data_IF_412829529256
#
_entry.id   IF_412829529256
#
_cell.length_a   1.000
_cell.length_b   1.000
_cell.length_c   1.000
_cell.angle_alpha   90.00
_cell.angle_beta   90.00
_cell.angle_gamma   90.00
#
_symmetry.space_group_name_H-M   'P 1'
#
loop_
_entity.id
_entity.type
_entity.pdbx_description
1 polymer ?
#
# COMPACT_ATOMS: atom_id res chain seq x y z
N UNK A 1 -3.49 31.10 -5.92
CA UNK A 1 -3.56 31.76 -4.48
C UNK A 1 -4.89 32.55 -4.12
N UNK A 2 -5.61 33.44 -5.23
CA UNK A 2 -6.43 34.21 -4.54
C UNK A 2 -7.46 33.14 -4.21
N UNK A 3 -7.87 32.36 -5.06
CA UNK A 3 -9.00 30.99 -4.89
C UNK A 3 -8.58 30.42 -3.53
N UNK A 4 -7.14 29.95 -3.29
CA UNK A 4 -6.97 29.28 -1.51
C UNK A 4 -7.36 30.74 -0.95
N UNK A 5 -7.20 31.57 -0.71
CA UNK A 5 -7.29 32.75 -0.22
C UNK A 5 -8.89 33.19 0.18
N UNK A 6 -9.72 33.24 -1.28
CA UNK A 6 -11.03 33.11 -1.24
C UNK A 6 -11.96 31.71 -0.55
N UNK A 7 -11.63 30.76 -0.50
CA UNK A 7 -11.97 29.68 0.64
C UNK A 7 -11.32 29.66 1.99
N UNK A 8 -10.35 30.73 2.15
CA UNK A 8 -10.14 30.96 3.62
C UNK A 8 -10.33 32.01 4.34
N UNK A 9 -11.96 32.64 3.86
CA UNK A 9 -12.18 34.04 3.64
C UNK A 9 -13.76 33.85 4.53
N UNK A 10 -13.65 32.82 5.71
CA UNK A 10 -14.52 33.18 6.96
C UNK A 10 -13.76 33.34 7.96
N UNK A 11 -14.33 33.69 9.11
CA UNK A 11 -13.82 34.45 10.69
C UNK A 11 -13.12 32.41 10.92
N UNK A 12 -13.57 31.67 10.46
CA UNK A 12 -13.21 29.74 10.60
C UNK A 12 -11.89 29.41 10.01
N UNK A 13 -11.91 30.67 9.00
CA UNK A 13 -10.49 30.04 8.08
C UNK A 13 -9.47 30.62 8.48
N UNK A 14 -9.55 31.84 9.19
CA UNK A 14 -8.45 32.92 9.75
C UNK A 14 -7.72 32.05 10.70
N UNK A 15 -8.01 30.90 11.54
CA UNK A 15 -7.46 29.82 11.99
C UNK A 15 -6.59 28.54 11.24
N UNK A 16 -7.31 28.07 10.22
CA UNK A 16 -6.72 27.34 9.30
C UNK A 16 -5.44 27.58 8.98
N UNK A 17 -4.64 25.92 8.66
CA UNK A 17 -3.82 26.44 7.69
C UNK A 17 -3.84 25.90 6.05
N UNK A 18 -3.55 27.26 5.82
CA UNK A 18 -3.44 26.57 4.12
C UNK A 18 -1.80 25.74 3.48
N UNK A 19 -2.11 24.18 3.35
CA UNK A 19 -0.76 23.99 2.97
C UNK A 19 -0.94 23.59 2.05
N UNK A 20 0.24 23.51 1.06
CA UNK A 20 0.43 22.49 -0.20
C UNK A 20 -0.30 21.16 -0.68
N UNK A 21 -0.75 21.22 -1.45
CA UNK A 21 -1.19 19.53 -1.61
C UNK A 21 -0.17 18.85 -1.32
N UNK A 22 -0.99 17.69 -0.51
CA UNK A 22 -0.14 16.87 -0.24
C UNK A 22 -0.75 15.54 0.41
N UNK A 23 -0.21 14.38 0.27
CA UNK A 23 -1.31 13.15 0.13
C UNK A 23 -1.41 12.38 1.60
N UNK A 24 -2.15 13.09 2.86
CA UNK A 24 -2.01 13.50 3.80
C UNK A 24 -3.52 12.95 4.82
N UNK A 25 -4.29 14.06 3.89
CA UNK A 25 -5.69 14.21 4.96
C UNK A 25 -6.33 13.05 4.81
N UNK A 26 -6.14 12.13 3.41
CA UNK A 26 -7.34 10.80 3.39
C UNK A 26 -7.28 9.89 4.29
N UNK A 27 -5.62 9.55 5.10
CA UNK A 27 -5.43 8.94 6.01
C UNK A 27 -5.13 9.15 7.53
N UNK A 28 -5.37 10.79 7.39
CA UNK A 28 -5.33 11.32 9.33
C UNK A 28 -3.80 11.61 9.37
N UNK A 29 -3.48 11.62 8.55
CA UNK A 29 -2.06 12.27 8.69
C UNK A 29 -2.11 14.18 7.96
N UNK A 30 -2.36 14.92 9.52
CA UNK A 30 -1.87 15.79 9.23
C UNK A 30 -2.76 17.08 9.50
N UNK A 31 -4.45 16.66 9.32
CA UNK A 31 -5.19 17.30 9.34
C UNK A 31 -6.77 16.68 9.91
N UNK A 32 -6.91 16.87 11.33
CA UNK A 32 -7.76 16.06 12.30
C UNK A 32 -8.88 16.88 12.52
N UNK A 33 -10.48 16.74 12.16
CA UNK A 33 -11.50 17.62 12.46
C UNK A 33 -11.71 18.28 14.05
N UNK A 34 -12.15 19.20 14.79
CA UNK A 34 -12.32 19.21 15.85
C UNK A 34 -13.42 18.09 16.04
N UNK A 35 -14.39 18.36 17.53
CA UNK A 35 -15.10 17.39 17.95
C UNK A 35 -16.54 18.65 17.74
N UNK A 36 -17.83 17.55 17.02
CA UNK A 36 -18.50 18.25 16.64
C UNK A 36 -18.10 18.93 15.07
N UNK A 37 -17.10 19.28 14.85
CA UNK A 37 -16.97 19.81 13.06
C UNK A 37 -17.27 19.18 11.94
N UNK A 38 -17.83 19.85 11.54
CA UNK A 38 -18.05 19.50 9.92
C UNK A 38 -17.60 19.67 8.91
N UNK A 39 -16.88 18.39 8.36
CA UNK A 39 -15.73 19.04 7.10
C UNK A 39 -16.37 18.02 5.73
N UNK A 40 -15.79 19.27 4.33
CA UNK A 40 -16.58 18.76 3.10
C UNK A 40 -15.00 18.51 2.30
N UNK A 41 -15.55 17.77 1.81
CA UNK A 41 -14.14 17.10 1.30
C UNK A 41 -14.84 16.79 -0.15
N UNK A 42 -13.94 16.35 -1.15
CA UNK A 42 -14.27 15.91 -2.70
C UNK A 42 -14.24 14.30 -2.01
N UNK A 43 -15.15 13.81 -3.21
CA UNK A 43 -15.34 12.02 -3.06
C UNK A 43 -14.32 11.23 -3.59
N UNK A 44 -13.43 11.78 -4.21
CA UNK A 44 -12.09 10.64 -4.28
C UNK A 44 -11.17 10.91 -2.85
N UNK A 45 -11.16 9.37 -3.06
CA UNK A 45 -10.16 8.28 -2.10
C UNK A 45 -10.71 8.91 -0.50
N UNK A 46 -12.29 9.06 -0.12
CA UNK A 46 -12.69 9.37 1.02
C UNK A 46 -13.27 7.79 1.39
N UNK A 47 -12.29 7.64 2.67
CA UNK A 47 -12.65 5.87 2.92
C UNK A 47 -12.93 6.68 4.86
N UNK A 48 -13.95 5.60 5.29
CA UNK A 48 -14.55 5.52 6.30
C UNK A 48 -13.63 5.17 7.02
N UNK A 49 -13.39 5.91 8.36
CA UNK A 49 -12.26 5.76 9.53
C UNK A 49 -11.18 6.25 9.26
N UNK A 50 -11.10 7.01 8.09
CA UNK A 50 -9.67 7.46 7.78
C UNK A 50 -9.96 9.25 7.96
N UNK A 51 -8.88 9.70 8.51
CA UNK A 51 -8.67 10.98 7.80
C UNK A 51 -9.97 11.28 8.99
N UNK A 52 -9.02 12.01 10.61
CA UNK A 52 -9.76 12.24 11.81
C UNK A 52 -10.87 11.80 12.29
N UNK A 53 -11.62 10.56 11.31
CA UNK A 53 -12.25 9.89 11.91
C UNK A 53 -11.66 8.77 13.25
N UNK A 54 -10.99 8.75 13.41
CA UNK A 54 -10.64 7.76 14.41
C UNK A 54 -11.06 9.08 15.98
N UNK A 55 -12.00 8.99 15.95
CA UNK A 55 -12.63 9.45 17.13
C UNK A 55 -12.09 9.07 18.38
N UNK A 56 -11.31 9.44 19.33
CA UNK A 56 -11.22 9.28 20.65
C UNK A 56 -11.66 9.98 21.93
N UNK A 57 -12.01 9.09 22.54
CA UNK A 57 -12.87 10.17 23.94
C UNK A 57 -14.26 10.54 23.56
N UNK A 58 -14.91 9.55 22.71
CA UNK A 58 -16.28 9.75 22.45
C UNK A 58 -16.43 11.18 21.53
N UNK A 59 -15.68 11.84 21.03
CA UNK A 59 -15.49 12.92 19.72
C UNK A 59 -16.04 12.22 19.02
N UNK A 60 -16.82 13.22 17.95
CA UNK A 60 -17.43 12.79 16.71
C UNK A 60 -17.21 13.72 15.60
N UNK A 61 -17.50 13.70 14.46
CA UNK A 61 -17.75 14.46 13.34
C UNK A 61 -17.93 13.88 12.15
N UNK A 62 -18.60 14.84 11.46
CA UNK A 62 -19.36 14.91 10.09
C UNK A 62 -18.79 15.27 9.15
N UNK A 63 -19.21 14.42 7.90
CA UNK A 63 -18.78 14.35 6.57
C UNK A 63 -19.47 14.56 5.91
N UNK A 64 -19.22 15.42 4.35
CA UNK A 64 -20.02 15.29 3.43
C UNK A 64 -19.17 15.11 2.54
N UNK A 65 -19.34 14.58 1.26
CA UNK A 65 -18.90 14.69 0.22
C UNK A 65 -19.40 15.48 -0.81
N UNK A 66 -18.83 16.21 -1.35
CA UNK A 66 -19.39 16.90 -2.90
C UNK A 66 -18.32 17.09 -3.68
N UNK A 67 -18.66 17.51 -5.10
CA UNK A 67 -17.74 17.81 -6.10
C UNK A 67 -17.01 19.10 -6.22
N UNK A 68 -15.82 19.32 -6.76
CA UNK A 68 -14.68 20.44 -6.55
C UNK A 68 -15.56 21.72 -6.54
N UNK A 69 -15.98 21.55 -7.72
CA UNK A 69 -17.19 23.15 -7.84
C UNK A 69 -17.92 23.50 -6.34
N UNK A 70 -18.40 22.45 -6.36
CA UNK A 70 -19.76 23.30 -5.16
C UNK A 70 -18.81 23.21 -3.85
N UNK A 71 -17.56 22.41 -3.27
CA UNK A 71 -16.93 22.51 -2.52
C UNK A 71 -16.11 24.08 -2.53
N UNK A 72 -15.94 24.63 -3.74
CA UNK A 72 -15.58 26.36 -4.50
C UNK A 72 -16.43 27.48 -4.38
N UNK A 73 -17.94 26.71 -4.27
CA UNK A 73 -19.12 27.84 -4.46
C UNK A 73 -19.54 27.69 -2.49
N UNK A 74 -19.43 26.76 -1.79
CA UNK A 74 -19.75 27.03 -0.80
C UNK A 74 -18.64 27.35 0.10
N UNK A 75 -17.27 27.52 -0.29
CA UNK A 75 -16.77 28.58 0.21
C UNK A 75 -16.49 29.81 0.09
N UNK A 76 -16.75 30.32 -0.53
CA UNK A 76 -17.14 31.64 -1.89
C UNK A 76 -18.36 31.94 -0.81
N UNK A 77 -19.21 30.96 -0.75
CA UNK A 77 -20.47 31.76 -0.02
C UNK A 77 -20.33 31.55 1.94
N UNK A 78 -19.00 31.82 1.96
CA UNK A 78 -18.88 32.09 3.70
C UNK A 78 -18.99 30.23 4.43
N UNK A 79 -19.08 29.15 3.94
CA UNK A 79 -19.15 28.08 4.60
C UNK A 79 -20.82 27.43 4.59
N UNK A 80 -21.70 28.48 3.65
CA UNK A 80 -23.06 28.19 3.69
C UNK A 80 -23.17 27.12 2.71
N UNK A 81 -23.57 25.70 2.46
CA UNK A 81 -23.93 24.51 1.87
C UNK A 81 -24.27 25.57 0.20
N UNK A 82 -23.57 25.15 -0.80
CA UNK A 82 -24.02 26.13 -2.08
C UNK A 82 -23.46 25.13 -2.99
N UNK A 83 -24.57 24.05 -3.87
CA UNK A 83 -24.37 23.98 -5.35
C UNK A 83 -23.81 24.23 -6.29
N UNK A 84 -22.76 24.17 -6.95
CA UNK A 84 -22.23 25.09 -8.20
C UNK A 84 -23.07 25.34 -9.16
N UNK A 85 -24.00 24.84 -9.37
CA UNK A 85 -26.05 25.15 -10.37
C UNK A 85 -26.25 26.72 -9.24
N UNK A 86 -25.81 26.98 -8.32
CA UNK A 86 -26.66 28.51 -7.69
C UNK A 86 -25.28 29.21 -8.14
N UNK A 87 -24.21 29.04 -8.32
CA UNK A 87 -23.28 30.42 -8.58
C UNK A 87 -23.19 30.76 -10.14
N UNK A 88 -23.37 31.97 -10.55
CA UNK A 88 -22.95 32.27 -11.71
C UNK A 88 -21.76 31.82 -12.56
N UNK A 89 -21.09 31.39 -13.38
CA UNK A 89 -20.22 30.49 -13.61
C UNK A 89 -19.21 31.29 -14.58
N UNK A 90 -19.91 32.42 -15.03
CA UNK A 90 -19.50 32.97 -16.63
C UNK A 90 -18.65 33.49 -16.18
N UNK A 91 -18.16 34.18 -15.02
CA UNK A 91 -17.05 35.44 -14.45
C UNK A 91 -15.92 34.97 -13.62
N UNK A 92 -16.43 33.42 -13.64
CA UNK A 92 -15.36 32.63 -12.83
C UNK A 92 -14.64 31.20 -13.11
N UNK A 93 -14.69 30.94 -14.52
CA UNK A 93 -14.23 29.92 -15.27
C UNK A 93 -12.76 30.93 -16.17
N UNK A 94 -11.75 30.38 -14.96
CA UNK A 94 -10.33 31.13 -15.78
C UNK A 94 -10.29 30.42 -17.10
N UNK A 95 -9.55 31.01 -18.17
CA UNK A 95 -9.27 30.21 -19.20
C UNK A 95 -8.11 29.32 -18.77
N UNK A 96 -8.24 28.20 -19.56
CA UNK A 96 -6.64 27.13 -19.25
C UNK A 96 -5.12 28.06 -19.69
N UNK A 97 -4.46 28.10 -18.95
CA UNK A 97 -3.15 28.54 -19.02
C UNK A 97 -2.25 27.08 -18.78
N UNK A 98 -1.60 26.68 -19.49
CA UNK A 98 -0.47 25.61 -19.50
C UNK A 98 1.03 26.12 -19.12
N UNK A 99 1.29 26.28 -17.96
CA UNK A 99 2.81 26.85 -17.41
C UNK A 99 3.75 25.89 -17.69
N UNK A 100 4.47 25.34 -18.49
CA UNK A 100 5.49 24.55 -18.87
C UNK A 100 6.93 24.89 -17.89
N UNK A 101 6.88 25.93 -16.83
CA UNK A 101 8.03 26.72 -16.59
C UNK A 101 9.07 25.25 -15.49
N UNK A 102 7.49 24.89 -14.61
CA UNK A 102 8.17 23.53 -13.69
C UNK A 102 8.53 22.51 -14.80
N UNK A 103 8.12 21.84 -15.61
CA UNK A 103 8.70 20.73 -16.58
C UNK A 103 10.34 21.46 -16.95
N UNK A 104 10.07 22.73 -17.55
CA UNK A 104 11.67 23.33 -17.73
C UNK A 104 12.54 22.78 -17.08
N UNK A 105 11.64 23.64 -15.38
CA UNK A 105 13.21 23.42 -14.38
C UNK A 105 13.33 22.34 -13.82
N UNK A 106 12.21 21.30 -13.97
CA UNK A 106 12.54 20.10 -12.82
C UNK A 106 12.82 18.75 -13.56
N UNK A 107 12.22 18.84 -14.43
CA UNK A 107 12.30 17.29 -15.59
C UNK A 107 13.38 17.44 -16.56
N UNK A 108 14.41 16.99 -16.24
CA UNK A 108 15.67 16.51 -17.24
C UNK A 108 14.85 15.84 -18.55
N UNK A 109 15.63 16.61 -19.94
CA UNK A 109 14.62 16.29 -21.64
C UNK A 109 16.26 16.14 -21.91
N UNK A 110 16.49 14.54 -22.30
CA UNK A 110 17.78 14.60 -23.45
C UNK A 110 17.18 14.78 -24.49
N UNK A 111 16.38 14.62 -24.75
CA UNK A 111 15.58 14.94 -26.23
C UNK A 111 15.50 13.93 -27.05
N UNK A 112 16.06 12.50 -26.69
CA UNK A 112 16.33 11.44 -27.20
C UNK A 112 17.79 10.95 -27.10
N UNK A 113 18.14 11.68 -26.50
CA UNK A 113 19.81 11.12 -26.37
C UNK A 113 20.04 10.63 -25.70
N UNK A 114 20.71 9.52 -25.49
CA UNK A 114 21.17 8.44 -24.20
C UNK A 114 22.15 9.17 -23.83
N UNK A 115 22.87 9.62 -22.83
CA UNK A 115 24.15 10.04 -22.06
C UNK A 115 24.91 8.54 -21.29
N UNK A 116 25.42 7.75 -21.68
CA UNK A 116 26.05 6.75 -20.92
C UNK A 116 26.67 7.27 -19.94
N UNK A 117 26.88 8.60 -19.81
CA UNK A 117 28.32 9.07 -18.22
C UNK A 117 26.74 9.61 -17.01
N UNK A 118 26.09 9.54 -17.77
CA UNK A 118 25.17 9.92 -16.63
C UNK A 118 24.43 9.03 -15.74
N UNK A 119 24.71 9.44 -14.14
CA UNK A 119 24.87 8.24 -13.29
C UNK A 119 23.31 8.74 -12.19
N UNK A 120 22.60 7.29 -12.13
CA UNK A 120 21.37 7.52 -11.40
C UNK A 120 22.03 7.80 -9.72
N UNK A 121 21.38 8.90 -9.06
CA UNK A 121 21.72 8.99 -8.07
C UNK A 121 20.69 8.90 -6.65
N UNK A 122 20.41 7.78 -5.94
CA UNK A 122 19.28 7.87 -5.11
C UNK A 122 19.43 8.94 -4.08
N UNK A 123 17.92 9.38 -3.73
CA UNK A 123 17.77 9.85 -2.33
C UNK A 123 17.88 8.89 -1.15
N UNK A 124 18.13 9.93 -0.04
CA UNK A 124 18.22 8.88 1.21
C UNK A 124 17.54 8.36 1.74
N UNK A 125 16.47 7.79 0.96
CA UNK A 125 15.54 7.07 1.58
C UNK A 125 14.69 6.29 0.55
N UNK A 126 15.51 6.06 -1.19
CA UNK A 126 15.17 5.30 -1.69
C UNK A 126 16.50 4.01 -1.73
N UNK A 127 15.98 3.11 -2.14
CA UNK A 127 16.82 1.58 -2.08
C UNK A 127 16.49 0.69 -3.40
N UNK A 128 17.68 0.23 -3.89
CA UNK A 128 16.81 -0.89 -4.89
C UNK A 128 16.48 -2.24 -4.18
N UNK A 129 15.39 -2.22 -5.40
CA UNK A 129 14.69 -3.99 -4.97
C UNK A 129 16.01 -4.92 -4.65
N UNK A 130 15.65 -6.05 -3.34
CA UNK A 130 16.55 -6.85 -3.46
C UNK A 130 16.48 -7.97 -4.87
N UNK A 131 17.27 -8.93 -4.79
CA UNK A 131 17.23 -10.21 -5.68
C UNK A 131 15.92 -11.25 -4.76
N UNK A 132 15.13 -11.45 -5.50
CA UNK A 132 14.00 -12.27 -5.69
C UNK A 132 13.77 -13.64 -6.05
N UNK A 133 14.02 -14.76 -5.43
CA UNK A 133 14.06 -15.82 -6.06
C UNK A 133 12.80 -16.08 -7.16
N UNK A 134 12.82 -16.54 -8.56
CA UNK A 134 12.31 -17.34 -8.81
C UNK A 134 11.34 -18.37 -8.67
N UNK A 135 10.08 -18.87 -9.06
CA UNK A 135 8.88 -19.90 -8.54
C UNK A 135 9.67 -21.13 -9.31
N UNK A 136 9.74 -21.87 -8.86
CA UNK A 136 10.48 -23.30 -9.25
C UNK A 136 9.42 -24.07 -9.63
N UNK A 137 9.81 -25.27 -10.49
CA UNK A 137 9.06 -26.45 -10.81
C UNK A 137 8.03 -27.07 -9.81
N UNK A 138 8.46 -26.94 -8.78
CA UNK A 138 7.74 -27.89 -7.38
C UNK A 138 7.65 -26.49 -6.73
N UNK A 139 6.76 -26.62 -5.80
CA UNK A 139 7.03 -25.27 -4.34
C UNK A 139 6.61 -26.28 -2.97
N UNK A 140 7.34 -26.11 -2.16
CA UNK A 140 6.67 -26.26 -0.91
C UNK A 140 6.59 -25.25 0.14
N UNK A 141 5.40 -25.07 -0.01
CA UNK A 141 4.92 -23.88 0.71
C UNK A 141 4.86 -23.82 2.36
N UNK A 142 5.30 -23.59 3.01
CA UNK A 142 4.83 -23.36 4.57
C UNK A 142 4.06 -21.91 5.25
N UNK A 143 3.19 -22.01 5.58
CA UNK A 143 2.01 -21.51 6.05
C UNK A 143 2.89 -20.43 7.61
N UNK A 144 3.37 -19.38 7.54
CA UNK A 144 3.78 -18.68 8.57
C UNK A 144 3.29 -17.24 8.81
N UNK A 145 1.66 -17.25 8.41
CA UNK A 145 0.47 -16.42 9.30
C UNK A 145 -0.30 -17.33 9.10
N UNK A 146 -1.47 -17.54 10.14
CA UNK A 146 -3.30 -17.63 9.72
C UNK A 146 -3.99 -16.42 10.28
N UNK A 147 -4.86 -15.79 9.73
CA UNK A 147 -5.47 -14.77 9.94
C UNK A 147 -7.38 -15.01 9.58
N UNK A 148 -8.17 -15.64 10.99
CA UNK A 148 -9.38 -16.04 10.60
C UNK A 148 -10.31 -14.68 11.03
N UNK A 149 -9.46 -13.79 10.62
CA UNK A 149 -10.58 -12.23 10.91
C UNK A 149 -11.46 -12.56 9.75
N UNK A 150 -12.64 -11.72 9.75
CA UNK A 150 -14.04 -12.21 8.52
C UNK A 150 -13.02 -11.05 7.41
N UNK A 151 -12.90 -9.95 7.18
CA UNK A 151 -11.87 -9.23 6.43
C UNK A 151 -10.64 -8.90 6.90
N UNK A 152 -9.18 -9.04 5.82
CA UNK A 152 -8.39 -8.78 6.71
C UNK A 152 -7.84 -7.21 5.47
N UNK A 153 -7.64 -5.94 6.04
CA UNK A 153 -7.34 -4.56 5.50
C UNK A 153 -5.61 -4.79 4.96
N UNK A 154 -5.51 -3.89 3.96
CA UNK A 154 -4.29 -3.62 3.47
C UNK A 154 -3.68 -3.19 4.88
N UNK A 155 -3.76 -2.42 5.16
CA UNK A 155 -3.07 -1.80 6.54
C UNK A 155 -2.98 -2.56 7.81
N UNK A 156 -3.47 -3.61 7.80
CA UNK A 156 -3.20 -4.85 7.77
C UNK A 156 -1.43 -5.47 7.87
N UNK A 157 -2.25 -6.11 6.36
CA UNK A 157 -1.12 -6.37 5.82
C UNK A 157 0.81 -5.66 5.80
N UNK A 158 0.22 -4.46 6.25
CA UNK A 158 1.01 -3.30 5.53
C UNK A 158 0.90 -2.32 6.34
N UNK A 159 1.21 -1.90 7.49
CA UNK A 159 0.57 -0.03 8.04
C UNK A 159 1.20 1.17 7.02
N UNK A 160 0.56 1.34 6.23
CA UNK A 160 0.61 2.35 5.63
C UNK A 160 0.96 3.50 5.56
N UNK A 161 0.34 4.40 6.81
CA UNK A 161 0.75 5.36 7.64
C UNK A 161 2.10 5.77 8.44
N UNK A 162 2.71 4.88 8.97
CA UNK A 162 3.34 4.82 9.71
C UNK A 162 4.73 4.37 9.02
N UNK A 163 4.80 4.10 7.92
CA UNK A 163 5.76 3.25 7.28
C UNK A 163 5.97 4.34 5.49
N UNK A 164 5.49 5.55 5.85
CA UNK A 164 5.56 6.41 4.73
C UNK A 164 6.84 6.43 4.00
N UNK A 165 8.02 7.05 5.14
CA UNK A 165 9.07 6.99 4.79
C UNK A 165 10.23 5.93 4.59
N UNK A 166 9.29 4.86 4.52
CA UNK A 166 10.05 3.50 3.80
C UNK A 166 9.86 3.35 1.91
N UNK A 167 8.67 3.64 1.97
CA UNK A 167 7.79 3.28 0.33
C UNK A 167 8.84 2.95 -0.57
N UNK A 168 9.89 3.99 -0.78
CA UNK A 168 11.20 3.35 -1.63
C UNK A 168 11.76 2.83 -1.25
N UNK A 169 12.02 2.16 0.00
CA UNK A 169 13.05 0.90 0.47
C UNK A 169 12.39 -0.16 1.03
N UNK A 170 12.66 -1.11 -0.19
CA UNK A 170 11.72 -2.85 -0.33
C UNK A 170 11.64 -3.35 1.39
N UNK A 171 13.14 -3.29 1.46
CA UNK A 171 13.83 -3.85 2.79
C UNK A 171 13.20 -3.64 3.65
N UNK A 172 13.30 -2.28 4.49
CA UNK A 172 12.77 -1.63 4.95
C UNK A 172 11.49 -1.61 5.38
N UNK A 173 10.38 -1.53 4.33
CA UNK A 173 9.10 -1.57 3.83
C UNK A 173 8.59 -3.28 4.56
N UNK A 174 9.38 -3.94 4.06
CA UNK A 174 8.75 -5.33 4.47
C UNK A 174 8.96 -5.68 5.65
N UNK A 175 9.68 -5.22 6.76
CA UNK A 175 10.05 -5.19 8.01
C UNK A 175 8.70 -5.26 8.47
N UNK A 176 7.76 -4.13 8.10
CA UNK A 176 6.44 -3.73 8.88
C UNK A 176 5.56 -4.71 8.32
N UNK A 177 5.90 -5.78 7.42
CA UNK A 177 4.76 -6.58 6.92
C UNK A 177 3.98 -7.81 8.38
N UNK A 178 2.52 -7.40 7.99
CA UNK A 178 1.86 -7.60 9.49
C UNK A 178 2.40 -7.33 10.89
N UNK A 179 2.61 -6.63 10.77
CA UNK A 179 3.52 -6.00 12.12
C UNK A 179 2.36 -5.71 13.48
N UNK A 180 1.07 -4.99 12.82
CA UNK A 180 -0.04 -5.08 13.61
C UNK A 180 -1.07 -6.60 13.82
N UNK A 181 -1.02 -6.83 12.86
CA UNK A 181 -1.69 -8.61 12.98
C UNK A 181 -1.31 -9.41 13.74
N UNK A 182 0.35 -9.82 13.12
CA UNK A 182 1.08 -10.95 13.41
C UNK A 182 2.53 -10.68 13.17
N UNK A 183 3.05 -10.32 14.67
CA UNK A 183 3.92 -9.63 14.68
C UNK A 183 5.62 -10.09 14.29
N UNK A 184 5.04 -12.07 14.56
CA UNK A 184 5.84 -13.25 14.60
C UNK A 184 6.03 -13.23 12.78
N UNK A 185 5.61 -12.75 12.05
CA UNK A 185 5.23 -13.04 11.06
C UNK A 185 6.82 -12.89 9.75
N UNK A 186 7.30 -11.67 10.59
CA UNK A 186 8.55 -11.24 9.38
C UNK A 186 9.85 -11.88 9.26
N UNK A 187 9.31 -12.77 11.32
CA UNK A 187 10.97 -13.74 11.86
C UNK A 187 10.57 -14.86 10.75
N UNK A 188 9.32 -15.32 11.10
CA UNK A 188 9.06 -16.95 10.18
C UNK A 188 9.04 -16.77 8.73
N UNK A 189 9.05 -15.91 8.36
CA UNK A 189 8.89 -15.92 6.47
C UNK A 189 10.59 -15.59 6.75
N UNK A 190 11.45 -14.93 7.05
CA UNK A 190 12.83 -14.78 6.85
C UNK A 190 13.78 -16.45 6.90
N UNK A 191 12.88 -17.04 8.08
CA UNK A 191 13.95 -18.67 8.12
C UNK A 191 13.16 -19.68 7.21
N UNK A 192 12.53 -19.47 6.68
CA UNK A 192 11.77 -19.88 5.57
C UNK A 192 12.36 -19.41 3.95
N UNK A 193 12.44 -18.26 3.94
CA UNK A 193 13.77 -17.29 2.77
C UNK A 193 15.10 -18.19 3.41
N UNK A 194 15.80 -18.15 4.52
CA UNK A 194 16.71 -18.65 4.50
C UNK A 194 17.25 -20.62 3.45
N UNK A 195 16.06 -21.09 4.14
CA UNK A 195 15.75 -22.68 3.27
C UNK A 195 16.15 -22.16 1.85
N UNK A 196 15.12 -21.75 1.34
CA UNK A 196 15.38 -21.27 -0.16
C UNK A 196 16.59 -20.25 -0.22
N UNK A 197 17.44 -19.99 0.32
CA UNK A 197 18.77 -19.22 -0.16
C UNK A 197 19.64 -20.39 0.08
N UNK A 198 19.86 -21.23 0.91
CA UNK A 198 20.22 -22.46 1.04
C UNK A 198 20.45 -23.43 -0.49
N UNK A 199 19.15 -23.70 -0.51
CA UNK A 199 19.02 -24.67 -2.27
C UNK A 199 19.37 -24.59 -3.54
N UNK A 200 19.38 -22.30 -3.63
CA UNK A 200 20.17 -21.53 -4.35
C UNK A 200 21.45 -21.64 -4.42
N UNK A 201 22.13 -21.70 -3.03
CA UNK A 201 23.52 -22.03 -2.98
C UNK A 201 24.02 -23.31 -3.47
N UNK A 202 22.90 -24.58 -3.60
CA UNK A 202 23.88 -26.00 -3.38
C UNK A 202 23.66 -27.05 -2.02
N UNK A 203 23.42 -25.83 -0.91
CA UNK A 203 23.48 -26.36 0.40
C UNK A 203 22.05 -26.81 1.06
N UNK A 204 22.15 -28.01 1.74
CA UNK A 204 20.81 -28.76 2.39
C UNK A 204 20.14 -27.47 2.73
N UNK A 205 18.68 -27.63 2.67
CA UNK A 205 17.97 -26.72 3.23
C UNK A 205 17.45 -27.22 4.65
N UNK A 206 17.38 -28.41 4.61
CA UNK A 206 16.91 -28.97 6.30
C UNK A 206 18.14 -28.77 7.47
N UNK A 207 19.49 -28.58 6.84
CA UNK A 207 20.15 -28.09 8.05
C UNK A 207 19.99 -26.19 8.34
N UNK A 208 19.90 -25.47 7.20
CA UNK A 208 19.14 -24.08 7.37
C UNK A 208 17.53 -24.12 7.24
N UNK A 209 16.75 -25.08 8.14
CA UNK A 209 15.68 -25.02 8.23
C UNK A 209 15.08 -26.25 8.55
N UNK A 210 15.58 -26.92 9.62
CA UNK A 210 15.09 -28.29 10.24
C UNK A 210 14.02 -28.65 10.16
N UNK A 211 13.16 -27.71 10.49
CA UNK A 211 11.65 -28.35 10.28
C UNK A 211 10.67 -28.59 8.61
N UNK A 212 11.44 -28.73 7.51
CA UNK A 212 11.62 -28.52 6.90
C UNK A 212 12.03 -30.61 5.92
N UNK A 213 12.79 -31.28 7.48
CA UNK A 213 13.17 -32.04 6.87
C UNK A 213 12.47 -33.30 6.83
N UNK A 214 11.71 -33.74 7.32
CA UNK A 214 10.51 -34.61 7.47
C UNK A 214 9.60 -34.42 7.03
N UNK A 215 9.31 -33.05 6.17
CA UNK A 215 8.56 -32.76 5.15
C UNK A 215 8.98 -33.19 3.61
N UNK A 216 10.44 -33.00 3.33
CA UNK A 216 11.27 -32.60 2.26
C UNK A 216 11.63 -34.69 2.32
N UNK A 217 11.54 -35.61 3.12
CA UNK A 217 11.48 -36.95 3.21
C UNK A 217 10.07 -38.07 2.69
N UNK A 218 8.60 -37.10 2.85
CA UNK A 218 7.92 -37.63 2.74
C UNK A 218 7.34 -37.12 1.29
N UNK A 219 7.69 -35.68 1.09
CA UNK A 219 7.36 -35.30 -0.47
C UNK A 219 7.94 -36.56 -1.51
N UNK A 220 9.58 -36.53 -1.33
CA UNK A 220 10.52 -37.79 -1.91
C UNK A 220 9.75 -38.73 -1.94
N UNK A 221 9.26 -39.20 -0.92
CA UNK A 221 8.44 -40.95 -0.81
C UNK A 221 7.26 -40.61 -1.69
N UNK A 222 6.59 -39.30 -1.77
CA UNK A 222 5.58 -39.69 -2.59
C UNK A 222 4.97 -38.86 -3.58
N UNK A 223 6.36 -38.03 -4.05
CA UNK A 223 6.60 -37.52 -5.83
C UNK A 223 7.62 -37.86 -6.33
N UNK A 224 8.11 -38.86 -6.61
CA UNK A 224 9.40 -39.41 -7.36
C UNK A 224 10.04 -38.49 -8.08
N UNK A 225 9.38 -37.70 -8.82
CA UNK A 225 9.87 -36.50 -9.65
C UNK A 225 10.05 -35.37 -9.19
N UNK A 226 9.78 -35.53 -7.90
CA UNK A 226 10.45 -34.18 -7.28
C UNK A 226 11.96 -34.47 -6.58
N UNK A 227 12.79 -33.57 -7.34
CA UNK A 227 14.09 -33.49 -6.44
C UNK A 227 14.54 -32.57 -5.80
N UNK A 228 15.75 -32.14 -5.49
CA UNK A 228 16.31 -30.83 -4.46
C UNK A 228 16.37 -30.03 -5.42
N UNK A 229 16.58 -30.19 -6.93
CA UNK A 229 17.40 -29.72 -8.27
C UNK A 229 15.92 -28.50 -8.39
N UNK A 230 14.37 -28.97 -8.55
CA UNK A 230 13.41 -28.83 -8.75
C UNK A 230 12.58 -28.48 -7.88
N UNK A 231 12.98 -28.44 -6.84
CA UNK A 231 11.93 -27.93 -5.32
C UNK A 231 12.82 -26.67 -5.39
N UNK A 232 11.62 -25.54 -4.47
CA UNK A 232 11.94 -24.56 -3.90
C UNK A 232 11.02 -24.53 -3.09
N UNK A 233 11.42 -23.42 -1.36
CA UNK A 233 10.39 -23.08 -0.49
C UNK A 233 10.66 -22.11 -0.41
N UNK A 234 8.96 -21.64 -0.39
CA UNK A 234 8.51 -20.61 -0.57
C UNK A 234 7.75 -20.23 1.40
N UNK A 235 7.70 -19.10 2.07
CA UNK A 235 6.70 -18.89 2.56
C UNK A 235 5.13 -18.41 2.34
N UNK A 236 3.83 -19.16 2.97
CA UNK A 236 2.58 -18.00 2.49
C UNK A 236 2.01 -17.93 3.47
N UNK A 237 0.60 -16.92 3.39
CA UNK A 237 -0.37 -16.15 4.60
C UNK A 237 -1.49 -17.19 4.18
N UNK A 238 -2.23 -17.56 4.96
CA UNK A 238 -3.49 -17.98 5.27
C UNK A 238 -4.64 -16.99 5.45
N UNK A 239 -5.34 -16.31 4.62
CA UNK A 239 -6.54 -15.29 5.60
C UNK A 239 -7.74 -14.96 5.06
N UNK A 240 -8.62 -15.32 5.74
CA UNK A 240 -10.40 -15.49 5.49
C UNK A 240 -10.54 -14.61 4.05
N UNK A 241 -10.05 -13.08 3.74
CA UNK A 241 -10.95 -12.25 3.22
C UNK A 241 -9.53 -11.46 3.10
N UNK A 242 -8.26 -11.34 2.88
CA UNK A 242 -7.53 -10.52 2.37
C UNK A 242 -7.36 -9.50 1.51
N UNK A 243 -7.03 -8.44 1.45
CA UNK A 243 -6.78 -6.96 0.87
C UNK A 243 -7.38 -6.02 0.41
N UNK A 244 -8.30 -5.62 1.67
CA UNK A 244 -9.48 -4.79 1.94
C UNK A 244 -8.68 -3.39 1.86
N UNK A 245 -8.39 -2.38 0.94
CA UNK A 245 -8.04 -1.39 0.93
C UNK A 245 -7.13 -0.98 -0.17
N UNK A 246 -6.41 0.31 0.11
CA UNK A 246 -5.72 1.26 -0.95
C UNK A 246 -4.37 0.58 -1.08
N UNK A 247 -3.54 0.57 -0.10
CA UNK A 247 -2.00 -0.27 -0.10
C UNK A 247 -1.62 -1.71 -0.68
N UNK A 248 -2.29 -2.11 -1.39
CA UNK A 248 -2.08 -3.58 -2.16
C UNK A 248 -1.37 -3.53 -2.95
N UNK A 249 -0.63 -2.86 -3.20
CA UNK A 249 0.65 -3.01 -4.28
C UNK A 249 1.75 -3.00 -3.13
N UNK A 250 1.34 -2.77 -2.37
CA UNK A 250 2.57 -3.12 -0.73
C UNK A 250 2.58 -3.59 -0.42
N UNK A 251 1.49 -4.21 -0.37
CA UNK A 251 0.86 -5.71 0.95
C UNK A 251 1.03 -6.98 0.25
N UNK A 252 1.03 -7.15 -0.94
CA UNK A 252 1.53 -8.01 -1.83
C UNK A 252 3.60 -7.73 -1.90
N UNK A 253 4.22 -6.32 -2.46
CA UNK A 253 5.60 -6.59 -2.59
C UNK A 253 6.61 -6.90 -1.51
N UNK A 254 5.51 -6.45 -0.20
CA UNK A 254 6.31 -6.77 1.00
C UNK A 254 6.49 -8.03 1.36
N UNK A 255 5.50 -8.97 1.09
CA UNK A 255 5.87 -10.55 1.64
C UNK A 255 6.08 -10.89 0.51
N UNK A 256 6.70 -10.70 -1.40
CA UNK A 256 7.56 -11.18 -1.88
C UNK A 256 9.02 -10.73 -1.79
N UNK A 257 9.34 -9.79 -1.13
CA UNK A 257 10.80 -9.45 -0.01
C UNK A 257 10.67 -10.30 0.01
N UNK A 258 9.88 -10.96 1.41
CA UNK A 258 10.09 -11.91 2.85
C UNK A 258 10.32 -13.15 2.15
N UNK A 259 10.18 -13.81 1.13
CA UNK A 259 10.57 -15.00 0.35
C UNK A 259 8.69 -15.26 0.33
N UNK A 260 7.82 -14.57 0.06
CA UNK A 260 6.68 -14.89 -0.16
C UNK A 260 6.15 -15.68 -1.82
N UNK A 261 5.90 -17.14 -2.05
CA UNK A 261 5.32 -17.03 -3.18
C UNK A 261 3.53 -17.59 -3.32
N UNK A 262 2.89 -17.34 -2.20
CA UNK A 262 1.52 -17.74 -2.54
C UNK A 262 0.94 -16.57 -1.00
N UNK A 263 -0.61 -16.52 -1.48
CA UNK A 263 -1.10 -16.57 -0.40
C UNK A 263 -2.50 -17.74 -0.55
N UNK A 264 -3.07 -18.06 0.23
CA UNK A 264 -4.21 -18.68 0.23
C UNK A 264 -5.82 -18.43 1.22
N UNK A 265 -6.71 -18.08 0.51
CA UNK A 265 -7.39 -17.75 1.02
C UNK A 265 -8.98 -18.60 0.82
N UNK A 266 -10.06 -18.20 1.59
CA UNK A 266 -11.37 -18.41 0.96
C UNK A 266 -11.66 -17.70 -0.04
N UNK A 267 -11.69 -16.08 0.15
CA UNK A 267 -11.96 -15.09 -0.89
C UNK A 267 -10.68 -14.03 -0.90
N UNK A 268 -10.50 -13.52 -2.20
CA UNK A 268 -9.86 -12.03 -2.09
C UNK A 268 -11.16 -10.67 -1.92
N UNK A 269 -10.57 -9.98 -0.74
CA UNK A 269 -11.28 -8.55 -0.99
C UNK A 269 -11.60 -7.84 -2.22
N UNK A 270 -10.43 -7.89 -2.53
CA UNK A 270 -10.75 -6.75 -3.96
C UNK A 270 -9.64 -7.66 -5.22
N UNK A 271 -10.02 -7.16 -6.55
CA UNK A 271 -9.73 -7.71 -7.75
C UNK A 271 -7.96 -7.30 -7.45
N UNK A 272 -8.01 -6.48 -7.53
CA UNK A 272 -6.76 -5.73 -7.31
C UNK A 272 -5.37 -6.36 -6.68
N UNK A 273 -6.03 -6.55 -5.75
CA UNK A 273 -5.54 -7.38 -4.51
C UNK A 273 -4.58 -8.23 -5.02
N UNK A 274 -5.34 -9.51 -5.61
CA UNK A 274 -5.18 -10.52 -6.01
C UNK A 274 -4.46 -10.27 -7.23
N UNK A 275 -4.55 -9.27 -8.00
CA UNK A 275 -3.59 -9.26 -9.28
C UNK A 275 -2.34 -8.48 -8.98
N UNK A 276 -2.34 -7.54 -7.77
CA UNK A 276 -0.76 -7.62 -7.36
C UNK A 276 0.09 -8.58 -7.00
N UNK A 277 -0.35 -9.76 -6.54
CA UNK A 277 -0.40 -11.22 -6.05
C UNK A 277 0.56 -11.39 -7.05
N UNK A 278 0.11 -11.68 -8.40
CA UNK A 278 0.27 -12.01 -9.62
C UNK A 278 1.11 -11.27 -10.35
N UNK A 279 1.34 -10.10 -10.48
CA UNK A 279 2.05 -9.58 -10.89
C UNK A 279 3.72 -9.44 -10.19
N UNK A 280 3.84 -9.48 -8.72
CA UNK A 280 4.87 -10.03 -8.04
C UNK A 280 5.20 -11.21 -7.84
N UNK A 281 4.63 -12.20 -8.91
CA UNK A 281 5.11 -13.62 -9.04
C UNK A 281 4.81 -14.10 -8.15
N UNK A 282 3.25 -14.03 -7.66
CA UNK A 282 3.05 -14.43 -6.32
C UNK A 282 1.87 -15.72 -6.65
N UNK A 283 1.29 -16.69 -6.02
CA UNK A 283 0.63 -17.64 -6.73
C UNK A 283 -1.10 -17.43 -5.47
N UNK A 284 -2.08 -16.72 -6.59
CA UNK A 284 -3.19 -16.37 -5.04
C UNK A 284 -4.03 -17.73 -5.54
N UNK A 285 -4.02 -18.39 -4.58
CA UNK A 285 -4.98 -19.44 -4.21
C UNK A 285 -6.14 -19.39 -3.46
N UNK A 286 -7.52 -19.79 -3.91
CA UNK A 286 -8.62 -20.04 -3.04
C UNK A 286 -8.57 -21.67 -2.38
N UNK A 287 -9.45 -21.68 -1.54
CA UNK A 287 -9.78 -23.12 -0.52
C UNK A 287 -11.39 -22.56 -0.15
N UNK A 288 -11.97 -23.66 -0.75
CA UNK A 288 -13.38 -23.47 0.58
C UNK A 288 -13.31 -23.55 1.69
N UNK A 289 -14.38 -22.71 2.38
CA UNK A 289 -14.83 -22.93 3.70
C UNK A 289 -15.18 -24.23 4.35
N UNK A 290 -14.57 -24.68 5.19
CA UNK A 290 -14.97 -26.37 5.48
C UNK A 290 -15.95 -26.18 6.67
#
# INVERSE_FOLDING_TARGET
YEIAQCLVGSEMCIRDSVKTAFCGPCFGAGDTPANNAFSIRHSTRNFPNREGSKLQNGQISSVALMDARSIAATAANKGYLTPATDVEASDFIPKYHFDKTIYDNRVFDSKGVADPSVEIQFGPNIKDWPEMSALPQNMLLKVVSEIHDPVTTTDELIPSGETSSYRSNPLGLAEFALSRKDPAYVGLAKEVQKAQKAIEAGEDAAEAFPEVKDILETVKESYADVTQDNLGIGSTIFAVKPGDGSAREQAASCQKVLGGWANIANEYATKRYRSNLINWGMLPFTIDKG
#
